data_IF_197341387651
#
_entry.id   IF_197341387651
#
_cell.length_a   1.000
_cell.length_b   1.000
_cell.length_c   1.000
_cell.angle_alpha   90.00
_cell.angle_beta   90.00
_cell.angle_gamma   90.00
#
_symmetry.space_group_name_H-M   'P 1'
#
loop_
_entity.id
_entity.type
_entity.pdbx_description
1 polymer ?
#
# COMPACT_ATOMS: atom_id res chain seq x y z
N UNK A 1 -22.67 -64.28 -10.39
CA UNK A 1 -21.24 -64.85 -10.90
C UNK A 1 -20.27 -63.79 -11.26
N UNK A 2 -19.07 -63.46 -10.48
CA UNK A 2 -18.67 -64.27 -9.20
C UNK A 2 -17.70 -62.86 -8.83
N UNK A 3 -17.99 -63.14 -7.47
CA UNK A 3 -17.55 -64.12 -6.41
C UNK A 3 -16.04 -64.11 -5.85
N UNK A 4 -15.56 -64.35 -4.99
CA UNK A 4 -13.95 -63.88 -4.70
C UNK A 4 -12.90 -63.39 -4.55
N UNK A 5 -12.77 -62.43 -3.04
CA UNK A 5 -11.27 -62.60 -2.11
C UNK A 5 -10.12 -62.64 -3.18
N UNK A 6 -9.23 -61.69 -2.59
CA UNK A 6 -8.42 -62.03 -1.23
C UNK A 6 -7.48 -60.50 -1.03
N UNK A 7 -7.02 -60.56 0.28
CA UNK A 7 -6.97 -60.83 1.85
C UNK A 7 -5.98 -60.00 3.19
N UNK A 8 -6.69 -59.95 4.17
CA UNK A 8 -5.72 -59.81 5.61
C UNK A 8 -4.72 -59.46 5.82
N UNK A 9 -4.51 -58.96 6.87
CA UNK A 9 -3.58 -58.64 7.87
C UNK A 9 -2.04 -57.73 7.85
N UNK A 10 -1.96 -56.72 8.70
CA UNK A 10 -1.13 -56.63 10.01
C UNK A 10 -1.16 -55.99 10.83
N UNK A 11 -1.10 -56.47 12.35
CA UNK A 11 -1.29 -55.54 13.75
C UNK A 11 -0.04 -55.21 13.98
N UNK A 12 0.25 -54.18 14.98
CA UNK A 12 1.29 -54.46 16.57
C UNK A 12 0.84 -53.32 17.27
N UNK A 13 0.74 -53.56 18.61
CA UNK A 13 -0.10 -53.04 19.38
C UNK A 13 2.03 -52.25 20.17
N UNK A 14 2.01 -51.44 20.79
CA UNK A 14 2.08 -51.53 22.17
C UNK A 14 1.99 -50.27 23.14
N UNK A 15 2.29 -50.84 24.54
CA UNK A 15 2.05 -50.58 25.66
C UNK A 15 1.44 -48.73 25.89
N UNK A 16 0.48 -48.61 26.95
CA UNK A 16 0.21 -47.17 28.03
C UNK A 16 1.65 -47.14 28.59
N UNK A 17 1.88 -46.44 29.45
CA UNK A 17 2.39 -45.97 31.00
C UNK A 17 1.32 -44.69 31.19
N UNK A 18 0.93 -44.32 32.39
CA UNK A 18 0.12 -43.36 33.30
C UNK A 18 1.50 -42.35 34.09
N UNK A 19 1.17 -41.30 34.73
CA UNK A 19 1.71 -40.37 35.42
C UNK A 19 0.79 -39.14 35.92
N UNK A 20 0.19 -39.63 37.04
CA UNK A 20 -0.89 -38.73 37.41
C UNK A 20 -0.22 -37.89 38.34
N UNK A 21 -0.48 -36.09 37.73
CA UNK A 21 0.14 -35.08 38.33
C UNK A 21 -1.24 -34.21 39.06
N UNK A 22 -1.52 -34.18 40.27
CA UNK A 22 -2.09 -33.18 40.74
C UNK A 22 -1.41 -32.06 41.26
N UNK A 23 -2.06 -30.62 40.55
CA UNK A 23 -1.01 -30.00 41.21
C UNK A 23 -2.25 -28.62 41.44
N UNK A 24 -3.05 -28.42 42.10
CA UNK A 24 -3.49 -27.99 42.90
C UNK A 24 -3.03 -26.39 43.41
N UNK A 25 -3.24 -25.38 42.35
CA UNK A 25 -2.65 -24.21 42.47
C UNK A 25 -3.46 -23.20 42.51
N UNK A 26 -3.70 -22.01 43.59
CA UNK A 26 -5.17 -21.22 44.01
C UNK A 26 -5.07 -20.24 44.14
N UNK A 27 -5.04 -19.21 42.76
CA UNK A 27 -5.26 -17.78 42.49
C UNK A 27 -4.53 -16.73 43.30
N UNK A 28 -3.36 -16.19 42.57
CA UNK A 28 -3.27 -14.92 42.84
C UNK A 28 -3.40 -13.36 40.90
N UNK A 29 -4.31 -12.75 41.79
CA UNK A 29 -4.41 -11.73 40.71
C UNK A 29 -3.04 -10.16 40.77
N UNK A 30 -2.34 -10.10 40.17
CA UNK A 30 -1.82 -9.21 40.05
C UNK A 30 -1.64 -8.45 38.67
N UNK A 31 -1.28 -6.84 38.57
CA UNK A 31 -2.02 -6.43 37.40
C UNK A 31 -0.37 -5.68 36.40
N UNK A 32 0.23 -6.59 35.83
CA UNK A 32 0.85 -5.86 34.64
C UNK A 32 0.23 -6.51 32.73
N UNK A 33 -0.13 -5.65 32.16
CA UNK A 33 -0.08 -5.50 30.63
C UNK A 33 0.23 -4.29 30.29
N UNK A 34 0.87 -3.72 29.47
CA UNK A 34 1.57 -4.00 28.43
C UNK A 34 3.02 -4.14 28.08
N UNK A 35 3.30 -5.40 27.96
CA UNK A 35 5.09 -5.20 27.12
C UNK A 35 4.26 -5.10 25.99
N UNK A 36 4.60 -3.84 25.38
CA UNK A 36 4.17 -3.51 23.93
C UNK A 36 5.66 -4.57 23.07
N UNK A 37 5.25 -5.79 22.50
CA UNK A 37 5.49 -6.17 21.25
C UNK A 37 5.40 -5.44 20.12
N UNK A 38 6.61 -4.56 20.38
CA UNK A 38 6.77 -3.76 18.96
C UNK A 38 6.93 -5.06 17.76
N UNK A 39 6.03 -5.53 17.29
CA UNK A 39 5.98 -5.84 16.14
C UNK A 39 6.60 -5.09 14.75
N UNK A 40 7.18 -4.91 14.55
CA UNK A 40 8.64 -5.03 14.25
C UNK A 40 8.83 -6.06 12.83
N UNK A 41 7.99 -6.22 12.20
CA UNK A 41 7.81 -6.62 11.20
C UNK A 41 8.82 -5.96 10.14
N UNK A 42 9.87 -6.01 10.24
CA UNK A 42 11.42 -5.71 9.52
C UNK A 42 10.93 -5.73 7.68
N UNK A 43 9.67 -5.79 7.12
CA UNK A 43 9.48 -5.74 5.95
C UNK A 43 10.09 -4.75 5.67
N UNK A 44 11.49 -4.24 5.52
CA UNK A 44 12.66 -3.87 4.96
C UNK A 44 12.54 -3.10 3.26
N UNK A 45 10.95 -2.80 3.02
CA UNK A 45 11.37 -2.60 1.69
C UNK A 45 10.87 -0.50 1.74
N UNK A 46 11.66 -0.15 0.83
CA UNK A 46 11.88 1.51 1.10
C UNK A 46 9.99 1.91 0.76
N UNK A 47 10.09 2.36 2.21
CA UNK A 47 8.18 2.83 2.36
C UNK A 47 8.58 4.43 1.29
N UNK A 48 7.72 4.54 0.59
CA UNK A 48 7.48 5.63 -0.39
C UNK A 48 6.12 6.40 -0.50
N UNK A 49 5.48 7.23 0.29
CA UNK A 49 4.78 7.90 -0.12
C UNK A 49 4.61 8.73 -1.60
N UNK A 50 3.73 8.65 -2.29
CA UNK A 50 3.24 9.16 -3.76
C UNK A 50 2.21 10.45 -3.54
N UNK A 51 2.06 11.17 -4.04
CA UNK A 51 0.61 12.67 -4.32
C UNK A 51 0.69 12.17 -5.80
N UNK A 52 -0.27 11.86 -6.23
CA UNK A 52 -0.72 12.40 -7.68
C UNK A 52 -1.67 13.15 -7.65
N UNK A 53 -1.90 14.48 -8.80
CA UNK A 53 -2.68 14.94 -9.15
C UNK A 53 -3.22 15.30 -10.48
N UNK A 54 -4.39 14.68 -11.21
CA UNK A 54 -4.29 15.33 -12.72
C UNK A 54 -5.53 16.18 -12.94
N UNK A 55 -5.37 17.50 -13.45
CA UNK A 55 -5.98 18.31 -14.06
C UNK A 55 -5.66 18.98 -15.76
N UNK A 56 -6.88 18.98 -16.63
CA UNK A 56 -6.68 19.02 -18.04
C UNK A 56 -5.48 18.49 -19.05
N UNK A 57 -5.22 17.48 -18.52
CA UNK A 57 -4.12 16.42 -19.52
C UNK A 57 -3.23 16.87 -19.08
N UNK A 58 -2.52 17.25 -17.68
CA UNK A 58 -1.54 17.70 -17.05
C UNK A 58 -1.96 16.25 -15.78
N UNK A 59 -0.91 15.91 -15.53
CA UNK A 59 -0.01 15.17 -13.95
C UNK A 59 0.64 15.61 -13.55
N UNK A 60 0.48 15.99 -12.15
CA UNK A 60 1.71 16.81 -10.93
C UNK A 60 1.05 15.36 -9.91
N UNK A 61 2.76 15.13 -9.81
CA UNK A 61 3.19 14.75 -8.86
C UNK A 61 4.38 14.96 -8.08
N UNK A 62 4.29 14.02 -6.77
CA UNK A 62 5.55 14.15 -5.77
C UNK A 62 5.73 12.76 -5.01
N UNK A 63 6.65 12.42 -4.65
CA UNK A 63 6.62 11.60 -3.65
C UNK A 63 7.75 11.34 -2.74
N UNK A 64 7.85 11.08 -1.44
CA UNK A 64 8.90 11.14 -0.33
C UNK A 64 9.63 9.54 -0.52
N UNK A 65 10.85 9.69 -0.13
CA UNK A 65 11.56 8.38 0.19
C UNK A 65 11.65 8.56 1.74
N UNK A 66 10.76 7.79 2.39
CA UNK A 66 11.36 7.72 4.10
C UNK A 66 12.78 7.49 4.30
N UNK A 67 13.77 6.36 3.79
CA UNK A 67 14.56 5.88 3.55
C UNK A 67 15.84 7.46 3.42
N UNK A 68 15.44 8.09 2.59
CA UNK A 68 16.36 9.16 2.50
C UNK A 68 16.14 10.70 3.10
N UNK A 69 15.07 10.49 3.54
CA UNK A 69 14.15 11.72 3.74
C UNK A 69 13.73 12.77 2.60
N UNK A 70 14.05 12.33 1.22
CA UNK A 70 13.88 13.19 0.49
C UNK A 70 12.69 13.49 -0.34
N UNK A 71 12.04 14.45 -1.13
CA UNK A 71 11.13 14.72 -1.67
C UNK A 71 11.45 14.90 -3.59
N UNK A 72 10.75 14.21 -4.08
CA UNK A 72 10.83 13.80 -5.62
C UNK A 72 9.87 14.32 -5.89
N UNK A 73 10.25 15.88 -7.17
CA UNK A 73 8.84 16.12 -7.75
C UNK A 73 8.51 16.31 -9.11
N UNK A 74 7.37 15.79 -9.28
CA UNK A 74 6.88 15.98 -11.24
C UNK A 74 6.40 16.85 -11.38
N UNK A 75 6.61 17.53 -12.13
CA UNK A 75 5.62 19.21 -12.68
C UNK A 75 5.33 19.09 -13.71
N UNK A 76 4.08 19.27 -14.25
CA UNK A 76 3.68 19.66 -16.14
C UNK A 76 4.15 18.42 -16.62
N UNK A 77 3.85 17.29 -16.29
CA UNK A 77 3.70 16.10 -17.12
C UNK A 77 2.45 15.71 -17.70
N UNK A 78 2.71 15.72 -19.29
CA UNK A 78 1.74 15.64 -20.43
C UNK A 78 1.01 14.42 -20.16
N UNK A 79 0.10 13.85 -19.58
CA UNK A 79 -0.87 12.42 -19.60
C UNK A 79 -2.01 12.58 -19.91
N UNK A 80 -2.42 11.39 -21.09
CA UNK A 80 -3.68 11.68 -22.16
C UNK A 80 -4.81 10.82 -21.27
N UNK A 81 -5.58 10.74 -21.26
CA UNK A 81 -7.28 10.35 -20.54
C UNK A 81 -7.73 9.43 -22.30
N UNK A 82 -7.91 8.05 -22.12
CA UNK A 82 -8.11 7.43 -21.07
C UNK A 82 -6.98 6.53 -20.25
N UNK A 83 -5.89 6.12 -21.29
CA UNK A 83 -4.75 5.55 -20.70
C UNK A 83 -4.08 5.74 -19.60
N UNK A 84 -3.70 6.77 -19.49
CA UNK A 84 -3.10 7.74 -17.91
C UNK A 84 -1.63 7.04 -17.83
N UNK A 85 -1.04 6.44 -19.02
CA UNK A 85 0.22 6.37 -19.51
C UNK A 85 1.60 6.60 -18.29
N UNK A 86 1.23 7.99 -18.45
CA UNK A 86 2.43 8.65 -17.53
C UNK A 86 2.31 8.49 -15.99
N UNK A 87 1.10 8.27 -15.32
CA UNK A 87 0.74 7.89 -14.18
C UNK A 87 0.77 6.40 -14.11
N UNK A 88 0.86 5.52 -14.89
CA UNK A 88 1.12 3.91 -14.78
C UNK A 88 2.73 3.81 -15.13
N UNK A 89 3.42 4.83 -15.62
CA UNK A 89 4.82 4.38 -15.34
C UNK A 89 5.41 5.51 -13.92
N UNK A 90 4.87 6.24 -13.67
CA UNK A 90 5.46 6.50 -11.97
C UNK A 90 5.23 5.49 -11.39
N UNK A 91 3.83 5.05 -11.07
CA UNK A 91 3.86 3.66 -10.07
C UNK A 91 5.05 2.58 -10.38
N UNK A 92 5.18 2.35 -11.36
CA UNK A 92 5.97 0.91 -12.05
C UNK A 92 7.53 1.78 -11.51
N UNK A 93 7.94 2.62 -11.44
CA UNK A 93 8.85 3.38 -11.21
C UNK A 93 9.33 3.48 -9.73
N UNK A 94 8.27 3.94 -9.12
CA UNK A 94 7.94 4.59 -7.53
C UNK A 94 7.83 3.22 -6.47
N UNK A 95 7.02 2.58 -6.88
CA UNK A 95 6.47 1.39 -6.12
C UNK A 95 5.81 1.77 -4.78
N UNK A 96 5.43 2.80 -5.14
CA UNK A 96 4.26 3.34 -3.75
C UNK A 96 3.53 2.34 -2.77
N UNK A 97 3.95 2.75 -1.54
CA UNK A 97 3.83 1.97 -0.44
C UNK A 97 2.22 2.60 0.16
N UNK A 98 2.43 3.88 0.15
CA UNK A 98 1.12 5.04 0.39
C UNK A 98 1.00 5.99 -0.67
N UNK A 99 -0.22 5.79 -1.36
CA UNK A 99 -0.70 6.75 -2.74
C UNK A 99 -1.71 7.84 -1.87
N UNK A 100 -1.81 9.20 -1.87
CA UNK A 100 -2.48 10.15 -1.48
C UNK A 100 -2.83 11.00 -2.97
N UNK A 101 -4.35 10.85 -3.00
CA UNK A 101 -4.73 12.05 -4.00
C UNK A 101 -5.73 12.97 -3.51
N UNK A 102 -6.37 13.20 -4.70
CA UNK A 102 -7.92 14.08 -4.06
C UNK A 102 -9.39 13.74 -4.93
N UNK A 103 -10.00 13.75 -3.40
CA UNK A 103 -11.24 12.92 -3.92
C UNK A 103 -12.02 13.80 -5.14
N UNK A 104 -11.88 15.01 -5.30
CA UNK A 104 -12.50 15.92 -6.66
C UNK A 104 -12.07 16.14 -7.82
N UNK A 105 -11.40 15.14 -8.10
CA UNK A 105 -10.73 15.25 -9.60
C UNK A 105 -11.59 13.98 -10.27
N UNK A 106 -11.18 13.81 -11.81
CA UNK A 106 -12.16 13.04 -12.78
C UNK A 106 -11.92 11.68 -12.27
N UNK A 107 -13.61 11.20 -12.54
CA UNK A 107 -13.82 9.84 -12.57
C UNK A 107 -12.55 8.75 -12.69
N UNK A 108 -12.59 8.99 -13.79
CA UNK A 108 -11.75 7.99 -14.61
C UNK A 108 -10.29 8.19 -13.85
N UNK A 109 -9.90 9.14 -13.87
CA UNK A 109 -8.26 9.40 -12.84
C UNK A 109 -8.60 8.51 -11.72
N UNK A 110 -9.27 8.86 -10.75
CA UNK A 110 -9.60 8.41 -9.76
C UNK A 110 -9.82 6.79 -9.14
N UNK A 111 -10.76 6.15 -10.65
CA UNK A 111 -10.71 4.62 -11.20
C UNK A 111 -9.46 4.06 -11.66
N UNK A 112 -8.54 4.67 -12.32
CA UNK A 112 -7.40 4.52 -12.27
C UNK A 112 -6.40 4.26 -11.54
N UNK A 113 -5.86 5.25 -10.54
CA UNK A 113 -5.53 5.46 -9.00
C UNK A 113 -5.61 3.67 -8.53
N UNK A 114 -7.10 3.86 -8.47
CA UNK A 114 -7.60 2.83 -7.48
C UNK A 114 -6.93 1.54 -8.04
N UNK A 115 -6.93 1.03 -8.91
CA UNK A 115 -6.99 -0.07 -10.05
C UNK A 115 -5.41 -0.07 -9.92
N UNK A 116 -4.21 0.72 -10.20
CA UNK A 116 -2.92 0.52 -9.75
C UNK A 116 -2.48 0.31 -8.62
N UNK A 117 -3.20 0.81 -7.49
CA UNK A 117 -3.00 0.81 -5.81
C UNK A 117 -3.45 -1.27 -5.44
N UNK A 118 -4.23 -1.22 -6.12
CA UNK A 118 -4.85 -2.38 -5.59
C UNK A 118 -3.97 -3.60 -6.64
N UNK A 119 -3.26 -3.22 -7.97
CA UNK A 119 -2.77 -4.30 -8.95
C UNK A 119 -1.16 -4.79 -8.28
N UNK A 120 -0.21 -3.58 -7.41
CA UNK A 120 0.80 -3.81 -6.78
C UNK A 120 0.58 -4.24 -5.90
N UNK A 121 0.01 -5.57 -5.44
CA UNK A 121 0.08 -6.58 -4.35
C UNK A 121 -0.92 -7.88 -4.51
N UNK A 122 -0.45 -8.31 -5.65
CA UNK A 122 -1.27 -9.44 -6.49
C UNK A 122 0.05 -10.77 -6.76
N UNK A 123 0.95 -10.66 -7.15
CA UNK A 123 2.16 -11.12 -7.24
C UNK A 123 2.48 -12.28 -6.63
N UNK A 124 2.47 -12.64 -5.31
CA UNK A 124 2.24 -13.17 -4.40
C UNK A 124 1.53 -14.57 -4.44
N UNK A 125 2.24 -15.62 -4.51
CA UNK A 125 1.70 -17.11 -5.13
C UNK A 125 0.62 -17.65 -3.91
N UNK A 126 -0.64 -18.36 -4.36
CA UNK A 126 -1.44 -18.98 -3.28
C UNK A 126 -0.68 -20.11 -2.04
N UNK A 127 -0.67 -19.47 -1.04
CA UNK A 127 -0.06 -19.93 0.18
C UNK A 127 -1.12 -19.83 1.15
N UNK A 128 -1.72 -21.17 1.00
CA UNK A 128 -2.99 -21.30 2.31
C UNK A 128 -2.62 -20.91 3.90
N UNK A 129 -3.10 -19.33 4.06
CA UNK A 129 -2.77 -19.17 5.49
C UNK A 129 -3.64 -18.35 5.82
N UNK A 130 -4.77 -18.12 6.47
CA UNK A 130 -5.85 -17.32 6.47
C UNK A 130 -5.57 -16.41 7.85
N UNK A 131 -4.13 -15.74 7.81
CA UNK A 131 -4.28 -14.43 8.70
C UNK A 131 -4.55 -13.22 7.91
N UNK A 132 -5.86 -12.99 9.25
CA UNK A 132 -7.17 -11.73 8.65
C UNK A 132 -6.37 -10.60 8.71
N UNK A 133 -5.23 -10.32 8.25
CA UNK A 133 -4.82 -8.92 7.95
C UNK A 133 -5.38 -7.80 7.49
N UNK A 134 -6.54 -7.34 7.97
CA UNK A 134 -7.06 -6.64 6.78
C UNK A 134 -6.21 -6.00 5.39
N UNK A 135 -6.56 -5.25 4.56
CA UNK A 135 -5.09 -4.45 3.48
C UNK A 135 -5.12 -3.47 4.26
N UNK A 136 -4.24 -2.73 4.60
CA UNK A 136 -3.80 -1.36 4.40
C UNK A 136 -3.95 -0.99 3.57
N UNK A 137 -5.05 0.21 4.31
CA UNK A 137 -5.63 1.66 2.95
C UNK A 137 -4.34 2.00 2.84
N UNK A 138 -3.76 1.53 1.32
CA UNK A 138 -2.80 2.11 0.63
C UNK A 138 -3.47 3.38 -0.09
N UNK A 139 -4.30 3.80 -0.16
CA UNK A 139 -5.19 5.00 -1.20
C UNK A 139 -5.80 5.92 0.00
N UNK A 140 -5.43 6.83 0.15
CA UNK A 140 -5.39 8.17 0.80
C UNK A 140 -6.41 9.59 0.00
N UNK A 141 -7.46 9.92 0.85
CA UNK A 141 -7.92 10.84 0.22
C UNK A 141 -7.34 12.06 1.17
N UNK A 142 -7.06 13.60 -0.12
CA UNK A 142 -7.23 14.79 0.88
C UNK A 142 -8.08 14.99 1.52
N UNK A 143 -8.13 16.02 2.84
CA UNK A 143 -9.78 16.39 2.86
C UNK A 143 -9.95 17.38 2.20
N UNK A 144 -10.99 17.63 2.22
CA UNK A 144 -11.59 18.64 0.52
C UNK A 144 -12.02 20.10 0.58
N UNK A 145 -10.54 20.45 0.87
CA UNK A 145 -9.92 21.80 0.48
C UNK A 145 -9.86 21.20 -1.02
N UNK A 146 -10.54 22.32 -1.74
CA UNK A 146 -10.34 22.42 -3.52
C UNK A 146 -9.30 22.30 -3.89
N UNK A 147 -8.28 21.98 -4.68
CA UNK A 147 -6.81 22.01 -5.38
C UNK A 147 -7.23 23.02 -6.54
N UNK A 148 -7.02 24.49 -6.01
CA UNK A 148 -6.93 25.51 -6.39
C UNK A 148 -6.14 25.87 -7.71
N UNK A 149 -5.85 24.40 -7.87
CA UNK A 149 -4.74 24.95 -9.53
C UNK A 149 -5.43 25.50 -10.50
N UNK A 150 -5.66 27.10 -10.16
CA UNK A 150 -5.85 28.17 -11.17
C UNK A 150 -5.06 29.01 -10.72
N UNK A 151 -4.05 29.27 -9.92
CA UNK A 151 -3.59 30.56 -9.41
C UNK A 151 -2.38 30.82 -9.37
N UNK A 152 -1.21 29.76 -10.20
CA UNK A 152 0.35 29.67 -10.61
C UNK A 152 0.30 30.12 -12.33
N UNK A 153 -0.76 30.59 -12.65
CA UNK A 153 -0.24 30.97 -14.65
C UNK A 153 -0.07 32.35 -14.25
N UNK A 154 -0.19 33.58 -13.16
CA UNK A 154 0.24 34.68 -13.13
C UNK A 154 1.81 35.03 -12.88
N UNK A 155 2.43 33.44 -11.99
CA UNK A 155 3.90 33.68 -11.50
C UNK A 155 4.94 33.59 -12.81
N UNK A 156 4.45 33.37 -14.13
CA UNK A 156 5.29 33.35 -14.94
C UNK A 156 5.48 35.04 -16.02
N UNK A 157 4.45 35.90 -15.34
CA UNK A 157 4.00 36.79 -16.60
C UNK A 157 4.63 38.59 -15.79
N UNK A 158 5.44 38.09 -14.44
CA UNK A 158 6.20 39.05 -13.94
C UNK A 158 7.91 39.04 -14.08
N UNK A 159 8.60 38.31 -14.83
CA UNK A 159 9.49 38.03 -14.73
C UNK A 159 10.04 38.54 -16.39
N UNK A 160 9.21 39.01 -17.12
CA UNK A 160 9.70 40.10 -18.28
C UNK A 160 9.63 41.06 -19.17
N UNK A 161 9.09 42.55 -17.75
CA UNK A 161 9.15 43.41 -17.73
C UNK A 161 9.53 44.46 -17.39
N UNK A 162 11.00 44.17 -17.45
CA UNK A 162 12.41 44.96 -15.93
C UNK A 162 13.43 45.06 -17.43
N UNK A 163 13.77 45.64 -18.25
CA UNK A 163 14.81 45.63 -18.91
C UNK A 163 14.41 46.49 -20.21
N UNK A 164 14.08 47.39 -20.55
CA UNK A 164 14.89 48.59 -21.65
C UNK A 164 14.46 50.08 -21.17
N UNK A 165 15.09 50.71 -22.12
CA UNK A 165 15.38 52.98 -21.59
C UNK A 165 16.07 52.81 -20.51
N UNK A 166 16.85 52.93 -20.67
CA UNK A 166 17.79 54.24 -19.72
C UNK A 166 18.18 55.07 -20.94
N UNK A 167 18.41 56.49 -20.93
CA UNK A 167 18.98 57.13 -22.02
C UNK A 167 19.72 58.22 -21.74
#
# INVERSE_FOLDING_TARGET
>A
MSELVDDTHHTEEVCSVADDVDDDNAMTSDDIQPATTTDTSDASGEEVVLSVIWKKGVLGAAYYSVETSEVYVFLDIVDVQPEFNMLKSLFYQVHPTKVVTSGSLAERFISTVKLLVNYEGSDEESSSGANNMLPQRRLHFMPGKECRLTDYKNAKLMNSASGETEL
#
